data_IF_625573499776
#
_entry.id   IF_625573499776
#
_cell.length_a   1.000
_cell.length_b   1.000
_cell.length_c   1.000
_cell.angle_alpha   90.00
_cell.angle_beta   90.00
_cell.angle_gamma   90.00
#
_symmetry.space_group_name_H-M   'P 1'
#
loop_
_entity.id
_entity.type
_entity.pdbx_description
1 polymer ?
#
# COMPACT_ATOMS: atom_id res chain seq x y z
N UNK A 1 12.91 -11.12 -7.33
CA UNK A 1 14.51 -11.45 -7.65
C UNK A 1 14.70 -10.37 -8.69
N UNK A 2 15.63 -9.65 -9.05
CA UNK A 2 16.09 -8.85 -10.03
C UNK A 2 16.76 -10.29 -10.75
N UNK A 3 16.60 -10.88 -12.15
CA UNK A 3 16.93 -11.93 -12.55
C UNK A 3 16.03 -12.68 -13.30
N UNK A 4 16.23 -13.39 -14.83
CA UNK A 4 15.02 -13.89 -14.80
C UNK A 4 14.62 -15.24 -14.56
N UNK A 5 13.44 -15.51 -14.79
CA UNK A 5 12.56 -16.73 -13.97
C UNK A 5 10.93 -15.95 -13.25
N UNK A 6 9.87 -16.65 -13.11
CA UNK A 6 8.72 -16.69 -13.02
C UNK A 6 9.22 -15.78 -11.48
N UNK A 7 8.56 -14.56 -11.83
CA UNK A 7 7.97 -13.32 -10.60
C UNK A 7 7.88 -14.23 -9.51
N UNK A 8 8.27 -13.49 -8.19
CA UNK A 8 7.90 -13.93 -6.54
C UNK A 8 6.60 -13.53 -6.05
N UNK A 9 6.02 -14.74 -6.43
CA UNK A 9 4.56 -14.50 -5.49
C UNK A 9 4.49 -14.29 -4.10
N UNK A 10 5.22 -14.38 -3.19
CA UNK A 10 5.17 -14.53 -2.17
C UNK A 10 6.33 -13.35 -1.48
N UNK A 11 6.00 -12.16 -1.02
CA UNK A 11 7.42 -11.20 -0.66
C UNK A 11 7.49 -11.87 0.76
N UNK A 12 9.17 -11.35 1.14
CA UNK A 12 9.49 -11.43 2.70
C UNK A 12 8.70 -10.98 3.73
N UNK A 13 7.81 -9.31 2.93
CA UNK A 13 7.03 -8.79 4.15
C UNK A 13 6.53 -7.75 3.28
N UNK A 14 5.04 -7.42 3.84
CA UNK A 14 4.15 -7.01 3.99
C UNK A 14 3.80 -5.32 4.07
N UNK A 15 4.40 -4.38 3.58
CA UNK A 15 3.98 -2.72 4.30
C UNK A 15 2.68 -2.59 3.59
N UNK A 16 1.93 -2.01 4.62
CA UNK A 16 0.40 -1.82 4.95
C UNK A 16 -0.03 -0.29 5.28
N UNK A 17 -0.94 0.53 4.77
CA UNK A 17 -1.67 1.36 5.74
C UNK A 17 -2.55 0.55 7.05
N UNK A 18 -2.74 1.42 7.49
CA UNK A 18 -3.44 1.41 9.08
C UNK A 18 -4.26 0.43 8.85
N UNK A 19 -4.93 1.35 7.66
CA UNK A 19 -6.55 0.77 7.11
C UNK A 19 -6.32 -0.84 7.86
N UNK A 20 -5.56 -1.32 6.95
CA UNK A 20 -5.17 -2.62 6.78
C UNK A 20 -4.75 -3.63 7.62
N UNK A 21 -5.02 -3.01 9.64
CA UNK A 21 -4.82 -3.84 10.61
C UNK A 21 -5.50 -5.02 11.17
N UNK A 22 -6.30 -5.56 10.12
CA UNK A 22 -7.61 -6.26 10.76
C UNK A 22 -7.18 -7.85 11.13
N UNK A 23 -7.50 -8.13 11.90
CA UNK A 23 -6.98 -9.57 12.34
C UNK A 23 -7.05 -10.75 11.29
N UNK A 24 -7.83 -10.67 10.69
CA UNK A 24 -8.12 -11.54 9.49
C UNK A 24 -6.78 -11.40 8.41
N UNK A 25 -6.48 -9.95 7.90
CA UNK A 25 -5.13 -9.54 6.95
C UNK A 25 -4.09 -10.56 7.67
N UNK A 26 -3.41 -10.08 9.19
CA UNK A 26 -2.56 -10.28 10.11
C UNK A 26 -2.63 -11.98 10.02
N UNK A 27 -3.29 -12.36 10.05
CA UNK A 27 -3.42 -14.29 10.00
C UNK A 27 -3.24 -14.93 8.68
N UNK A 28 -3.69 -13.97 7.54
CA UNK A 28 -3.47 -14.17 6.26
C UNK A 28 -2.36 -14.24 5.97
N UNK A 29 -1.59 -13.15 6.56
CA UNK A 29 -0.06 -13.60 6.01
C UNK A 29 0.52 -14.02 6.93
N UNK A 30 0.38 -14.25 8.22
CA UNK A 30 0.84 -15.05 9.29
C UNK A 30 1.34 -16.70 8.72
N UNK A 31 0.12 -17.09 8.09
CA UNK A 31 -0.32 -18.62 7.68
C UNK A 31 0.56 -18.68 6.31
N UNK A 32 0.80 -17.59 5.80
CA UNK A 32 1.86 -17.62 4.51
C UNK A 32 3.55 -17.16 5.06
N UNK A 33 3.38 -17.65 6.00
CA UNK A 33 4.70 -16.83 6.33
C UNK A 33 5.56 -15.22 5.95
N UNK A 34 4.52 -14.48 5.76
CA UNK A 34 4.88 -13.45 5.35
C UNK A 34 5.09 -12.46 6.40
N UNK A 35 5.69 -11.47 6.72
CA UNK A 35 5.93 -10.34 7.98
C UNK A 35 5.48 -9.30 7.71
N UNK A 36 4.37 -8.88 8.36
CA UNK A 36 3.84 -7.52 8.42
C UNK A 36 4.12 -6.59 9.00
N UNK A 37 4.26 -5.41 8.41
CA UNK A 37 4.84 -4.25 8.54
C UNK A 37 3.64 -3.30 8.22
N UNK A 38 2.14 -3.48 8.98
CA UNK A 38 1.01 -2.80 9.12
C UNK A 38 1.17 -2.02 10.93
N UNK A 39 0.65 -1.22 11.13
CA UNK A 39 0.68 -0.85 12.25
C UNK A 39 -0.78 -0.85 13.09
N UNK A 40 -0.39 -1.01 14.54
CA UNK A 40 -2.25 -0.88 15.03
C UNK A 40 -2.72 0.07 14.74
N UNK A 41 -3.86 0.13 14.71
CA UNK A 41 -4.80 0.95 15.29
C UNK A 41 -5.19 1.43 16.38
N UNK A 42 -5.15 2.84 17.19
CA UNK A 42 -5.00 3.29 18.25
C UNK A 42 -6.12 2.93 19.35
N UNK A 43 -7.30 2.54 18.45
CA UNK A 43 -8.62 2.02 19.22
C UNK A 43 -8.35 0.65 19.37
N UNK A 44 -7.78 -0.71 18.93
CA UNK A 44 -6.96 -1.89 18.94
C UNK A 44 -6.08 -1.84 19.70
N UNK A 45 -5.20 -1.01 20.04
CA UNK A 45 -4.05 -0.81 20.58
C UNK A 45 -4.64 -0.61 22.27
N UNK A 46 -5.61 0.39 22.52
CA UNK A 46 -6.42 0.47 23.63
C UNK A 46 -6.92 -0.54 24.42
N UNK A 47 -8.00 -0.99 23.44
CA UNK A 47 -8.68 -2.38 23.61
C UNK A 47 -8.10 -3.58 24.10
N UNK A 48 -6.96 -3.67 23.46
CA UNK A 48 -6.00 -4.97 24.09
C UNK A 48 -5.26 -4.31 25.68
N UNK A 49 -5.13 -3.19 25.75
CA UNK A 49 -4.53 -3.06 26.86
C UNK A 49 -5.35 -3.12 27.70
N UNK A 50 -6.67 -2.75 27.69
CA UNK A 50 -8.32 -2.80 27.95
C UNK A 50 -8.04 -4.57 28.82
N UNK A 51 -8.14 -5.14 28.25
CA UNK A 51 -8.28 -6.29 28.40
C UNK A 51 -7.46 -7.26 29.23
N UNK A 52 -6.26 -6.59 29.01
CA UNK A 52 -4.88 -6.90 30.21
C UNK A 52 -4.53 -8.32 29.98
N UNK A 53 -4.16 -9.08 30.36
CA UNK A 53 -3.51 -10.75 30.00
C UNK A 53 -4.38 -11.22 28.91
N UNK A 54 -5.93 -10.82 29.09
CA UNK A 54 -6.76 -11.45 27.93
C UNK A 54 -6.35 -10.83 26.34
N UNK A 55 -5.80 -9.67 26.07
CA UNK A 55 -5.50 -8.88 25.26
C UNK A 55 -5.04 -9.60 23.95
N UNK A 56 -4.33 -10.23 24.59
CA UNK A 56 -2.80 -11.05 23.78
C UNK A 56 -1.53 -9.94 23.14
N UNK A 57 -0.88 -10.86 22.17
CA UNK A 57 0.12 -10.19 22.08
C UNK A 57 0.19 -8.71 21.57
N UNK A 58 1.46 -8.38 21.69
CA UNK A 58 1.59 -6.94 21.15
C UNK A 58 2.58 -7.21 20.09
N UNK A 59 2.16 -6.41 19.07
CA UNK A 59 2.93 -5.95 17.59
C UNK A 59 3.72 -5.24 17.79
N UNK A 60 4.94 -5.81 17.65
CA UNK A 60 6.14 -4.72 17.23
C UNK A 60 6.10 -4.42 15.73
N UNK A 61 6.08 -2.67 15.35
CA UNK A 61 6.13 -2.44 14.08
C UNK A 61 8.00 -2.11 13.62
N UNK A 62 8.29 -2.35 12.84
CA UNK A 62 9.68 -2.00 12.31
C UNK A 62 9.03 -1.06 11.57
N UNK A 63 9.89 0.05 12.45
CA UNK A 63 9.37 1.83 11.78
C UNK A 63 10.42 2.08 10.46
N UNK A 64 11.72 1.37 10.38
CA UNK A 64 12.45 1.70 9.39
C UNK A 64 11.98 1.17 7.96
N UNK A 65 11.23 -0.46 8.09
CA UNK A 65 10.85 -0.84 7.44
C UNK A 65 9.80 -0.16 6.54
N UNK A 66 9.00 0.35 7.73
CA UNK A 66 7.70 1.11 7.58
C UNK A 66 7.76 2.41 6.56
N UNK A 67 8.59 2.88 6.90
CA UNK A 67 8.85 4.50 5.55
C UNK A 67 9.14 4.19 4.64
N UNK A 68 9.51 3.22 4.12
CA UNK A 68 9.69 2.54 2.55
C UNK A 68 8.15 2.62 1.53
N UNK A 69 7.24 2.44 2.96
CA UNK A 69 5.59 3.20 2.08
C UNK A 69 5.94 4.13 1.38
N UNK A 70 6.67 5.41 1.40
CA UNK A 70 6.55 6.51 0.85
C UNK A 70 6.92 6.46 -0.52
N UNK A 71 7.16 5.05 -1.19
CA UNK A 71 7.21 5.24 -2.51
C UNK A 71 6.46 4.86 -3.20
N UNK A 72 5.23 4.21 -2.56
CA UNK A 72 3.77 4.04 -3.01
C UNK A 72 3.18 4.84 -3.30
N UNK A 73 3.43 6.29 -1.91
CA UNK A 73 2.68 7.36 -1.89
C UNK A 73 3.22 8.77 -2.63
N UNK A 74 3.97 8.62 -2.94
CA UNK A 74 4.52 9.20 -4.07
C UNK A 74 4.55 9.33 -5.44
N UNK A 75 4.32 7.76 -5.76
CA UNK A 75 3.56 7.72 -7.08
C UNK A 75 2.41 7.60 -7.03
N UNK A 76 1.73 7.22 -6.13
CA UNK A 76 0.29 7.78 -6.03
C UNK A 76 -0.16 9.42 -6.52
N UNK A 77 0.95 10.17 -5.75
CA UNK A 77 0.55 11.61 -5.31
C UNK A 77 1.21 12.17 -6.78
N UNK A 78 1.75 11.70 -7.79
CA UNK A 78 2.26 11.54 -9.11
C UNK A 78 1.37 11.60 -10.36
N UNK A 79 0.52 10.28 -9.97
CA UNK A 79 -0.95 10.13 -10.66
C UNK A 79 -2.06 11.21 -9.91
N UNK A 80 -2.00 11.70 -9.05
CA UNK A 80 -2.93 13.00 -8.74
C UNK A 80 -2.51 14.39 -9.31
N UNK A 81 -1.43 13.88 -9.81
CA UNK A 81 -1.16 15.58 -10.27
C UNK A 81 -2.20 16.37 -11.76
N UNK A 82 -2.63 14.77 -12.29
CA UNK A 82 -3.75 15.31 -13.11
C UNK A 82 -5.24 14.88 -12.40
N UNK A 83 -5.83 16.33 -12.21
CA UNK A 83 -6.92 16.75 -11.38
C UNK A 83 -8.30 15.36 -11.81
N UNK A 84 -8.43 15.48 -12.74
CA UNK A 84 -9.53 14.35 -13.31
C UNK A 84 -9.48 12.91 -12.93
N UNK A 85 -7.93 12.45 -12.85
CA UNK A 85 -7.57 11.23 -11.85
C UNK A 85 -8.15 11.26 -10.25
N UNK A 86 -7.60 12.79 -9.80
CA UNK A 86 -7.37 12.21 -8.12
C UNK A 86 -8.95 12.65 -7.68
N UNK A 87 -9.79 13.53 -8.66
CA UNK A 87 -10.81 13.89 -8.09
C UNK A 87 -12.29 12.36 -8.62
N UNK A 88 -11.62 12.35 -9.61
CA UNK A 88 -12.52 10.77 -10.52
C UNK A 88 -13.54 11.69 -10.80
N UNK A 89 -13.61 12.56 -11.90
CA UNK A 89 -14.69 13.13 -12.53
C UNK A 89 -15.37 11.79 -14.18
N UNK A 90 -14.40 10.90 -14.01
CA UNK A 90 -15.35 10.15 -14.88
C UNK A 90 -15.87 9.03 -14.33
N UNK A 91 -17.46 9.37 -14.91
CA UNK A 91 -18.38 8.50 -14.57
C UNK A 91 -18.56 7.08 -15.45
N UNK A 92 -17.55 6.69 -15.84
CA UNK A 92 -17.14 5.06 -16.83
C UNK A 92 -16.15 4.68 -15.99
N UNK A 93 -15.80 3.86 -15.27
CA UNK A 93 -15.12 3.02 -15.26
C UNK A 93 -13.61 2.24 -16.37
N UNK A 94 -14.26 2.72 -17.70
CA UNK A 94 -13.66 2.12 -18.41
C UNK A 94 -12.84 3.66 -18.95
N UNK A 95 -13.38 5.17 -18.73
CA UNK A 95 -12.79 6.26 -19.24
C UNK A 95 -11.64 6.47 -17.96
N UNK A 96 -11.97 6.00 -16.64
CA UNK A 96 -11.85 6.56 -15.75
C UNK A 96 -9.95 5.61 -16.14
N UNK A 97 -10.15 4.43 -16.05
CA UNK A 97 -9.23 3.30 -16.45
C UNK A 97 -8.12 3.82 -17.56
N UNK A 98 -8.69 4.35 -18.96
CA UNK A 98 -7.95 5.27 -20.27
C UNK A 98 -7.10 5.95 -18.98
N UNK A 99 -7.73 7.16 -18.29
CA UNK A 99 -7.23 8.25 -18.36
C UNK A 99 -5.93 7.95 -16.91
N UNK A 100 -5.92 6.65 -16.40
CA UNK A 100 -4.74 6.31 -15.43
C UNK A 100 -3.70 5.13 -16.33
N UNK A 101 -4.20 4.65 -17.63
CA UNK A 101 -2.98 3.79 -18.18
C UNK A 101 -2.29 5.52 -19.04
N UNK A 102 -3.04 5.86 -19.43
CA UNK A 102 -2.30 7.23 -20.21
C UNK A 102 -1.47 7.82 -19.65
N UNK A 103 -1.81 8.54 -18.29
CA UNK A 103 -0.87 9.21 -17.02
C UNK A 103 0.30 8.34 -16.80
N UNK A 104 -0.23 6.91 -16.93
CA UNK A 104 1.11 5.55 -16.73
C UNK A 104 2.39 6.11 -17.72
N UNK A 105 1.72 5.76 -19.17
CA UNK A 105 2.27 6.13 -20.55
C UNK A 105 3.30 7.75 -20.27
N UNK A 106 2.57 8.74 -20.08
CA UNK A 106 3.33 10.15 -19.61
C UNK A 106 4.50 9.90 -18.80
N UNK A 107 3.88 9.17 -17.46
CA UNK A 107 5.35 8.97 -16.99
C UNK A 107 6.31 7.78 -16.83
N UNK A 108 6.26 7.32 -18.01
CA UNK A 108 7.31 6.30 -18.22
C UNK A 108 8.04 6.80 -19.90
N UNK A 109 7.49 7.92 -20.11
CA UNK A 109 8.10 8.34 -21.90
C UNK A 109 8.60 9.87 -20.94
N UNK A 110 9.79 9.91 -20.45
CA UNK A 110 9.85 11.08 -19.76
C UNK A 110 9.80 12.21 -20.69
N UNK A 111 10.22 12.31 -22.26
CA UNK A 111 10.23 13.08 -23.06
C UNK A 111 8.81 13.72 -23.20
N UNK A 112 7.63 13.32 -23.03
CA UNK A 112 6.66 13.97 -23.40
C UNK A 112 5.80 14.32 -21.87
N UNK A 113 6.63 14.63 -20.19
CA UNK A 113 6.45 14.87 -19.39
C UNK A 113 6.67 16.55 -19.42
N UNK A 114 7.28 17.46 -20.31
CA UNK A 114 7.73 18.31 -20.33
C UNK A 114 7.16 19.13 -21.32
N UNK A 115 6.37 18.49 -21.77
CA UNK A 115 4.89 19.53 -22.76
C UNK A 115 4.31 20.35 -21.41
N UNK A 116 3.96 21.67 -21.59
CA UNK A 116 3.61 22.53 -20.77
C UNK A 116 1.69 22.25 -20.69
#
# INVERSE_FOLDING_TARGET
RTGPGRARTRPDRLLGDKAYSSKANREFLRTRGIQTVIPERSDQVANRKRRGRNGGRTIGLDKEAYKRRNVVERSFNTFKQWRGLATRYDKLALTYRGGVVLRAITIWLHELGDTP
#
